data_IF_399286258052
#
_entry.id   IF_399286258052
#
_cell.length_a   1.000
_cell.length_b   1.000
_cell.length_c   1.000
_cell.angle_alpha   90.00
_cell.angle_beta   90.00
_cell.angle_gamma   90.00
#
_symmetry.space_group_name_H-M   'P 1'
#
loop_
_entity.id
_entity.type
_entity.pdbx_description
1 polymer ?
#
# COMPACT_ATOMS: atom_id res chain seq x y z
N UNK A 1 37.88 3.81 4.17
CA UNK A 1 37.22 2.92 3.59
C UNK A 1 36.25 3.91 2.30
N UNK A 2 36.49 3.23 1.12
CA UNK A 2 36.33 3.76 -0.08
C UNK A 2 34.36 2.84 0.03
N UNK A 3 33.63 3.81 0.06
CA UNK A 3 32.03 3.51 0.06
C UNK A 3 31.52 4.54 -1.70
N UNK A 4 31.02 3.53 -2.43
CA UNK A 4 30.30 3.60 -3.63
C UNK A 4 28.89 3.38 -3.42
N UNK A 5 28.28 4.22 -3.71
CA UNK A 5 26.61 4.40 -3.21
C UNK A 5 26.33 4.15 -4.76
N UNK A 6 25.46 3.11 -5.29
CA UNK A 6 25.05 2.48 -6.70
C UNK A 6 23.61 3.11 -6.56
N UNK A 7 22.21 3.65 -7.16
CA UNK A 7 21.14 3.30 -7.41
C UNK A 7 20.22 2.59 -8.20
N UNK A 8 19.79 1.48 -7.51
CA UNK A 8 19.30 1.09 -8.55
C UNK A 8 18.01 -0.16 -7.54
N UNK A 9 17.41 -1.05 -8.38
CA UNK A 9 16.28 -2.33 -7.86
C UNK A 9 17.58 -3.30 -7.58
N UNK A 10 17.30 -3.47 -6.17
CA UNK A 10 18.06 -4.88 -5.87
C UNK A 10 18.29 -6.07 -6.52
N UNK A 11 17.28 -6.19 -7.30
CA UNK A 11 16.81 -7.73 -8.46
C UNK A 11 17.85 -7.34 -9.44
N UNK A 12 18.21 -6.30 -9.61
CA UNK A 12 19.45 -5.41 -10.94
C UNK A 12 20.97 -5.34 -10.23
N UNK A 13 21.01 -6.23 -8.67
CA UNK A 13 22.30 -5.45 -8.93
C UNK A 13 24.01 -6.31 -9.33
N UNK A 14 23.56 -7.47 -9.09
CA UNK A 14 24.72 -7.94 -10.34
C UNK A 14 25.17 -7.01 -11.20
N UNK A 15 23.98 -6.39 -12.26
CA UNK A 15 24.35 -5.73 -12.99
C UNK A 15 25.15 -4.77 -13.44
N UNK A 16 24.23 -4.14 -12.12
CA UNK A 16 25.14 -2.31 -11.19
C UNK A 16 26.00 -2.83 -10.76
N UNK A 17 26.53 -3.91 -10.18
CA UNK A 17 27.86 -4.09 -9.50
C UNK A 17 28.79 -4.05 -10.57
N UNK A 18 28.74 -5.25 -11.34
CA UNK A 18 29.64 -5.47 -12.62
C UNK A 18 29.99 -3.69 -13.38
N UNK A 19 28.75 -2.54 -13.52
CA UNK A 19 28.95 -1.71 -14.30
C UNK A 19 29.81 -0.84 -13.71
N UNK A 20 29.55 -1.33 -12.38
CA UNK A 20 30.14 -0.54 -11.18
C UNK A 20 32.19 -1.01 -10.95
N UNK A 21 32.67 -1.97 -11.91
CA UNK A 21 33.78 -2.42 -12.10
C UNK A 21 34.14 -3.78 -10.99
N UNK A 22 32.55 -3.96 -10.48
CA UNK A 22 32.84 -5.61 -9.17
C UNK A 22 33.24 -6.93 -10.44
N UNK A 23 34.14 -7.37 -9.82
CA UNK A 23 34.32 -8.85 -11.43
C UNK A 23 33.51 -9.74 -10.23
N UNK A 24 32.82 -10.48 -11.20
CA UNK A 24 32.30 -11.79 -10.73
C UNK A 24 32.98 -12.55 -9.81
N UNK A 25 32.83 -13.19 -8.68
CA UNK A 25 33.55 -13.90 -7.97
C UNK A 25 34.48 -13.39 -6.56
N UNK A 26 34.89 -11.98 -6.94
CA UNK A 26 35.34 -11.51 -5.83
C UNK A 26 34.67 -10.72 -4.73
N UNK A 27 33.41 -11.08 -4.74
CA UNK A 27 31.98 -10.32 -3.42
C UNK A 27 32.65 -11.35 -2.33
N UNK A 28 33.20 -10.86 -1.10
CA UNK A 28 33.38 -11.49 0.33
C UNK A 28 32.37 -11.69 0.88
N UNK A 29 30.62 -10.95 0.78
CA UNK A 29 29.85 -10.88 1.39
C UNK A 29 28.71 -9.88 0.44
N UNK A 30 27.42 -10.16 1.33
CA UNK A 30 25.96 -9.40 1.14
C UNK A 30 25.43 -9.16 2.13
N UNK A 31 24.89 -8.12 2.42
CA UNK A 31 23.64 -7.35 3.37
C UNK A 31 22.77 -7.26 2.85
N UNK A 32 21.75 -7.41 3.19
CA UNK A 32 20.14 -7.00 2.59
C UNK A 32 19.32 -6.70 3.61
N UNK A 33 19.09 -5.44 4.38
CA UNK A 33 18.12 -5.32 4.44
C UNK A 33 16.74 -4.76 3.76
N UNK A 34 15.74 -5.69 3.97
CA UNK A 34 14.38 -5.36 3.48
C UNK A 34 13.55 -5.06 3.76
N UNK A 35 12.95 -4.15 3.70
CA UNK A 35 12.29 -2.73 4.54
C UNK A 35 11.79 -1.73 3.52
N UNK A 36 10.98 -0.96 4.46
CA UNK A 36 10.56 0.42 4.40
C UNK A 36 11.54 1.27 4.72
N UNK A 37 12.18 2.15 4.06
CA UNK A 37 12.97 3.28 5.57
C UNK A 37 11.95 4.15 6.51
N UNK A 38 12.72 4.61 7.58
CA UNK A 38 12.10 5.28 8.27
C UNK A 38 11.25 6.70 7.23
N UNK A 39 12.47 7.24 6.60
CA UNK A 39 11.98 8.36 5.49
C UNK A 39 10.72 8.00 4.88
N UNK A 40 10.52 6.76 4.47
CA UNK A 40 9.35 6.47 3.80
C UNK A 40 7.91 6.38 4.65
N UNK A 41 8.38 5.98 6.08
CA UNK A 41 7.04 6.19 6.99
C UNK A 41 6.86 7.47 7.40
N UNK A 42 8.03 7.99 7.49
CA UNK A 42 7.72 9.74 8.08
C UNK A 42 7.22 10.68 7.24
N UNK A 43 7.16 10.72 5.91
CA UNK A 43 6.36 11.41 4.64
C UNK A 43 4.98 11.06 4.14
N UNK A 44 3.82 11.17 5.07
CA UNK A 44 2.53 11.32 4.55
C UNK A 44 2.53 11.17 3.11
N UNK A 45 2.77 11.75 2.14
CA UNK A 45 2.66 11.87 0.76
C UNK A 45 3.31 10.88 -0.20
N UNK A 46 4.13 9.65 0.48
CA UNK A 46 4.71 8.21 0.47
C UNK A 46 3.08 7.13 0.62
N UNK A 47 2.30 7.64 1.42
CA UNK A 47 1.13 6.71 1.49
C UNK A 47 1.93 5.35 2.15
N UNK A 48 2.96 5.37 2.83
CA UNK A 48 3.26 4.61 3.75
C UNK A 48 2.71 4.78 5.43
N UNK A 49 2.04 5.54 5.69
CA UNK A 49 2.02 5.63 6.67
C UNK A 49 0.91 5.83 7.22
N UNK A 50 0.74 5.00 8.70
CA UNK A 50 -0.46 4.05 9.27
C UNK A 50 -1.21 4.99 10.41
N UNK A 51 -0.63 6.47 10.68
CA UNK A 51 -1.42 7.38 11.07
C UNK A 51 -1.53 8.28 11.05
N UNK A 52 -0.86 9.14 9.90
CA UNK A 52 -1.25 10.28 9.24
C UNK A 52 -1.15 10.30 7.89
N UNK A 53 -2.06 10.49 7.26
CA UNK A 53 -3.09 10.25 6.27
C UNK A 53 -2.54 11.21 5.02
N UNK A 54 -2.92 10.40 3.93
CA UNK A 54 -1.55 10.62 2.64
C UNK A 54 -2.28 9.87 1.42
N UNK A 55 -1.53 10.21 0.49
CA UNK A 55 -2.21 9.85 -0.85
C UNK A 55 -1.98 8.00 -0.48
N UNK A 56 -2.64 7.41 -1.68
CA UNK A 56 -2.95 5.90 -1.66
C UNK A 56 -1.67 4.92 -2.58
N UNK A 57 -0.52 5.74 -1.98
CA UNK A 57 0.80 5.57 -3.64
C UNK A 57 1.48 4.24 -2.91
N UNK A 58 2.07 4.21 -1.61
CA UNK A 58 3.24 3.19 -1.29
C UNK A 58 4.15 2.38 -2.42
N UNK A 59 4.33 3.65 -3.61
CA UNK A 59 5.74 3.33 -4.18
C UNK A 59 6.68 3.05 -3.68
N UNK A 60 7.60 2.14 -3.67
CA UNK A 60 8.90 2.85 -2.65
C UNK A 60 10.20 3.72 -3.52
N UNK A 61 9.48 3.52 -4.75
CA UNK A 61 10.23 4.82 -5.78
C UNK A 61 9.59 5.45 -6.78
N UNK A 62 8.83 6.57 -6.86
CA UNK A 62 7.63 6.76 -7.40
C UNK A 62 8.13 7.81 -8.60
N UNK A 63 9.02 8.35 -8.28
CA UNK A 63 10.22 9.55 -9.18
C UNK A 63 10.39 8.96 -10.58
N UNK A 64 11.13 7.49 -10.24
CA UNK A 64 11.88 6.89 -11.38
C UNK A 64 11.04 5.97 -12.00
N UNK A 65 9.49 5.71 -11.46
CA UNK A 65 8.81 4.55 -12.17
C UNK A 65 7.37 5.52 -11.69
N UNK A 66 7.16 6.49 -12.62
CA UNK A 66 5.67 7.29 -12.37
C UNK A 66 5.09 6.50 -13.24
N UNK A 67 4.94 5.27 -14.07
CA UNK A 67 3.77 4.87 -14.53
C UNK A 67 3.30 3.52 -13.94
N UNK A 68 4.12 2.97 -12.72
CA UNK A 68 3.89 1.70 -12.31
C UNK A 68 2.84 2.03 -11.28
N UNK A 69 1.93 1.32 -11.71
CA UNK A 69 0.59 1.07 -10.70
C UNK A 69 1.30 1.58 -9.13
N UNK A 70 -0.07 2.41 -8.57
CA UNK A 70 -0.10 2.97 -6.94
C UNK A 70 -0.84 1.89 -5.90
N UNK A 71 -0.64 1.95 -5.10
CA UNK A 71 -1.87 0.94 -4.39
C UNK A 71 -3.52 1.70 -4.32
N UNK A 72 -3.20 3.07 -4.81
CA UNK A 72 -4.96 3.31 -5.20
C UNK A 72 -5.06 2.90 -6.57
N UNK A 73 -4.58 2.72 -7.44
CA UNK A 73 -4.75 1.55 -8.89
C UNK A 73 -5.36 0.44 -8.35
N UNK A 74 -4.12 -0.21 -8.01
CA UNK A 74 -4.53 -1.65 -7.45
C UNK A 74 -5.98 -1.74 -6.43
N UNK A 75 -6.10 -1.09 -5.45
CA UNK A 75 -7.41 -1.13 -5.02
C UNK A 75 -9.16 -1.11 -5.75
N UNK A 76 -8.51 0.11 -6.67
CA UNK A 76 -9.76 0.26 -7.45
C UNK A 76 -9.79 -0.49 -8.69
N UNK A 77 -8.88 -1.09 -9.25
CA UNK A 77 -9.05 -1.62 -10.53
C UNK A 77 -8.78 -3.47 -10.48
N UNK A 78 -8.18 -3.96 -9.59
CA UNK A 78 -8.10 -5.36 -9.24
C UNK A 78 -9.78 -5.99 -8.88
N UNK A 79 -10.12 -7.03 -9.47
CA UNK A 79 -11.23 -7.64 -8.88
C UNK A 79 -11.14 -8.23 -7.62
N UNK A 80 -12.22 -8.44 -6.74
CA UNK A 80 -12.23 -8.97 -5.36
C UNK A 80 -11.60 -10.51 -5.12
N UNK A 81 -11.25 -11.17 -6.30
CA UNK A 81 -10.41 -12.30 -6.36
C UNK A 81 -8.80 -12.14 -6.34
N UNK A 82 -8.47 -11.21 -7.01
CA UNK A 82 -7.49 -11.00 -7.17
C UNK A 82 -6.82 -10.00 -5.54
N UNK A 83 -7.44 -9.24 -5.11
CA UNK A 83 -7.71 -8.55 -3.89
C UNK A 83 -7.47 -9.22 -2.81
N UNK A 84 -8.21 -10.37 -2.31
CA UNK A 84 -8.01 -11.49 -1.73
C UNK A 84 -7.24 -12.26 -1.75
N UNK A 85 -6.61 -12.59 -3.02
CA UNK A 85 -5.25 -13.30 -3.00
C UNK A 85 -4.40 -12.27 -2.70
N UNK A 86 -4.19 -11.20 -2.75
CA UNK A 86 -2.75 -10.41 -2.17
C UNK A 86 -3.35 -10.34 -1.11
N UNK A 87 -3.97 -9.53 -0.20
CA UNK A 87 -4.16 -9.85 0.90
C UNK A 87 -3.51 -11.02 1.62
N UNK A 88 -4.24 -12.04 1.19
CA UNK A 88 -3.79 -13.43 2.13
C UNK A 88 -2.16 -13.66 1.48
N UNK A 89 -1.66 -13.82 0.82
CA UNK A 89 -0.71 -14.25 0.52
C UNK A 89 0.74 -13.44 0.66
N UNK A 90 0.22 -11.69 0.63
CA UNK A 90 1.68 -11.24 1.54
C UNK A 90 1.11 -10.44 2.85
N UNK A 91 -0.33 -10.54 2.98
CA UNK A 91 -0.86 -10.06 4.22
C UNK A 91 -1.15 -10.66 5.39
N UNK A 92 -0.83 -12.24 4.42
CA UNK A 92 -1.32 -13.38 6.03
C UNK A 92 -2.53 -13.38 6.52
N UNK A 93 -3.68 -12.90 5.43
CA UNK A 93 -4.97 -11.99 6.31
C UNK A 93 -5.64 -13.19 6.34
N UNK A 94 -6.59 -13.51 7.55
CA UNK A 94 -7.22 -14.37 7.64
C UNK A 94 -8.69 -14.20 7.21
N UNK A 95 -9.13 -12.59 7.01
CA UNK A 95 -10.47 -12.31 6.81
C UNK A 95 -9.91 -11.34 5.29
N UNK A 96 -9.25 -12.14 4.80
CA UNK A 96 -8.78 -11.31 3.09
C UNK A 96 -9.80 -11.21 2.22
N UNK A 97 -11.03 -12.24 2.13
CA UNK A 97 -12.13 -12.16 1.47
C UNK A 97 -13.14 -11.39 1.93
N UNK A 98 -13.56 -11.12 3.39
CA UNK A 98 -13.79 -10.13 3.74
C UNK A 98 -13.75 -8.59 3.48
N UNK A 99 -12.29 -8.29 4.15
CA UNK A 99 -11.62 -7.10 3.28
C UNK A 99 -11.61 -6.71 2.09
N UNK A 100 -11.10 -7.43 1.17
CA UNK A 100 -11.40 -7.62 -0.49
C UNK A 100 -13.21 -6.82 -0.84
N UNK A 101 -14.46 -7.92 -0.34
CA UNK A 101 -15.09 -7.60 -0.74
C UNK A 101 -15.71 -5.89 -0.41
N UNK A 102 -15.09 -5.20 0.96
CA UNK A 102 -15.45 -4.22 1.63
C UNK A 102 -15.08 -3.13 0.67
N UNK A 103 -13.64 -3.49 0.35
CA UNK A 103 -13.11 -3.02 -0.57
C UNK A 103 -13.85 -1.95 -1.92
N UNK A 104 -14.39 -3.16 -2.56
CA UNK A 104 -15.05 -3.94 -3.78
C UNK A 104 -16.23 -2.71 -3.59
N UNK A 105 -16.69 -2.77 -2.35
CA UNK A 105 -18.13 -2.10 -2.17
C UNK A 105 -18.01 -0.89 -2.08
N UNK A 106 -16.64 -0.21 -1.49
CA UNK A 106 -16.46 0.71 -0.95
C UNK A 106 -16.30 1.88 -2.14
N UNK A 107 -15.19 1.06 -3.19
CA UNK A 107 -14.85 1.72 -4.30
C UNK A 107 -15.92 1.52 -5.24
N UNK A 108 -16.97 1.20 -5.47
CA UNK A 108 -18.29 1.49 -5.91
C UNK A 108 -19.54 2.53 -5.85
N UNK A 109 -19.07 3.09 -4.76
CA UNK A 109 -19.66 4.35 -4.64
C UNK A 109 -18.84 5.29 -4.82
N UNK A 110 -17.70 5.76 -4.31
CA UNK A 110 -16.42 6.64 -4.41
C UNK A 110 -14.92 5.77 -4.41
N UNK A 111 -14.04 6.37 -5.48
CA UNK A 111 -12.85 5.96 -5.66
C UNK A 111 -11.91 6.20 -4.00
N UNK A 112 -10.97 4.90 -3.51
CA UNK A 112 -10.17 4.81 -2.76
C UNK A 112 -8.82 5.89 -2.82
N UNK A 113 -8.76 6.64 -2.29
CA UNK A 113 -7.47 7.44 -3.11
C UNK A 113 -6.70 7.51 -1.57
N UNK A 114 -6.77 7.77 -0.30
CA UNK A 114 -6.25 8.14 0.49
C UNK A 114 -6.05 6.80 2.09
N UNK A 115 -5.03 6.81 2.26
CA UNK A 115 -4.52 5.69 3.15
C UNK A 115 -5.56 5.30 4.34
N UNK A 116 -6.10 6.84 4.75
CA UNK A 116 -7.45 6.51 5.85
C UNK A 116 -8.62 6.39 5.51
N UNK A 117 -8.51 6.07 4.14
CA UNK A 117 -10.10 5.72 3.91
C UNK A 117 -9.91 4.44 3.71
N UNK A 118 -8.77 4.02 3.15
CA UNK A 118 -8.64 2.21 3.00
C UNK A 118 -8.43 1.74 4.73
N UNK A 119 -7.41 2.22 5.22
CA UNK A 119 -7.74 1.96 6.75
C UNK A 119 -8.95 1.93 7.48
N UNK A 120 -9.62 2.57 6.89
CA UNK A 120 -11.31 3.02 7.91
C UNK A 120 -12.04 1.46 7.53
N UNK A 121 -11.88 1.06 6.14
CA UNK A 121 -12.24 0.35 5.26
C UNK A 121 -12.26 -1.31 6.01
N UNK A 122 -10.76 -1.43 6.37
CA UNK A 122 -10.74 -2.97 6.70
C UNK A 122 -10.97 -2.38 7.99
N UNK A 123 -10.66 -1.94 8.51
CA UNK A 123 -11.32 -1.52 10.31
C UNK A 123 -12.50 -2.30 10.60
N UNK A 124 -13.40 -1.17 9.83
CA UNK A 124 -14.79 -1.68 10.10
C UNK A 124 -15.26 -2.80 9.91
N UNK A 125 -14.70 -3.73 9.03
CA UNK A 125 -14.95 -4.97 8.09
C UNK A 125 -14.57 -5.63 9.53
N UNK A 126 -13.02 -5.92 10.37
CA UNK A 126 -12.97 -6.73 11.82
C UNK A 126 -13.72 -6.39 12.98
N UNK A 127 -14.05 -5.35 12.90
CA UNK A 127 -14.69 -4.85 14.51
C UNK A 127 -16.09 -5.83 15.04
N UNK A 128 -16.58 -6.56 14.05
CA UNK A 128 -17.93 -7.49 14.15
C UNK A 128 -17.88 -9.00 14.87
N UNK A 129 -16.41 -9.24 15.52
CA UNK A 129 -16.24 -10.67 16.35
C UNK A 129 -16.08 -10.69 17.71
N UNK A 130 -16.17 -9.34 18.39
CA UNK A 130 -16.35 -8.98 19.99
C UNK A 130 -16.46 -7.64 20.46
N UNK A 131 -16.45 -6.73 20.04
CA UNK A 131 -16.65 -5.52 20.74
C UNK A 131 -17.54 -4.49 19.92
N UNK A 132 -18.74 -4.28 20.14
CA UNK A 132 -19.32 -3.14 20.09
C UNK A 132 -19.33 -2.02 20.95
N UNK A 133 -19.06 -0.90 20.73
CA UNK A 133 -18.96 0.45 22.05
C UNK A 133 -17.55 0.43 22.61
N UNK A 134 -16.52 1.66 22.10
CA UNK A 134 -16.70 3.47 22.35
C UNK A 134 -15.66 4.36 21.36
N UNK A 135 -17.06 4.88 21.38
CA UNK A 135 -16.49 6.24 20.59
C UNK A 135 -15.72 6.75 20.24
N UNK A 136 -15.09 7.38 19.05
CA UNK A 136 -15.80 8.79 18.41
C UNK A 136 -15.94 9.43 17.03
N UNK A 137 -16.95 9.62 16.38
CA UNK A 137 -17.23 10.57 15.20
C UNK A 137 -16.18 10.36 14.26
N UNK A 138 -16.48 9.41 13.12
CA UNK A 138 -16.41 9.62 11.97
C UNK A 138 -17.27 10.08 11.30
N UNK A 139 -17.36 11.24 10.60
CA UNK A 139 -18.37 11.93 9.83
C UNK A 139 -18.32 10.80 8.84
N UNK A 140 -19.21 10.22 8.49
CA UNK A 140 -19.61 9.42 6.92
C UNK A 140 -20.74 10.90 6.48
N UNK A 141 -20.55 11.72 5.64
CA UNK A 141 -21.10 12.76 4.71
C UNK A 141 -22.44 11.80 4.60
N UNK A 142 -23.45 12.03 5.41
CA UNK A 142 -24.88 11.94 4.92
C UNK A 142 -24.92 11.87 3.49
N UNK A 143 -25.38 11.18 2.52
CA UNK A 143 -25.89 11.41 1.16
C UNK A 143 -27.27 11.83 1.16
N UNK A 144 -27.51 13.15 0.77
CA UNK A 144 -28.92 14.17 0.99
C UNK A 144 -29.90 12.75 0.45
N UNK A 145 -30.90 12.30 0.58
CA UNK A 145 -31.93 11.65 0.43
C UNK A 145 -32.58 12.31 0.18
N UNK A 146 -32.75 12.75 -2.10
CA UNK A 146 -34.11 13.33 -2.48
C UNK A 146 -33.47 14.16 -3.78
N UNK A 147 -33.42 13.22 -4.86
CA UNK A 147 -33.67 13.84 -6.11
C UNK A 147 -34.30 12.81 -6.78
N UNK A 148 -35.28 12.25 -6.90
CA UNK A 148 -36.46 11.32 -8.10
C UNK A 148 -37.45 12.51 -8.37
N UNK A 149 -37.67 12.56 -9.93
CA UNK A 149 -38.40 13.44 -10.31
C UNK A 149 -38.11 14.50 -11.03
N UNK A 150 -38.15 15.05 -12.44
CA UNK A 150 -39.02 14.70 -13.10
C UNK A 150 -38.03 14.58 -14.29
#
# INVERSE_FOLDING_TARGET
KQIQALLGQFSQSEALLISSGVEPGTLDGVLLDAGCSSMQFDTPERGFSLQKDGPLDMRMDSDRYPDMPTAADVVNALDQQALASILRTYGEEKHAKKIASAIVQARSIYPITRTQQLASIVAGTLINSSQCLKKEKILIPKVPEGSICT
#
